data_IF_237908795578
#
_entry.id   IF_237908795578
#
_cell.length_a   1.000
_cell.length_b   1.000
_cell.length_c   1.000
_cell.angle_alpha   90.00
_cell.angle_beta   90.00
_cell.angle_gamma   90.00
#
_symmetry.space_group_name_H-M   'P 1'
#
loop_
_entity.id
_entity.type
_entity.pdbx_description
1 polymer ?
#
# COMPACT_ATOMS: atom_id res chain seq x y z
N UNK A 1 -6.83 -29.23 -9.28
CA UNK A 1 -6.29 -27.51 -9.14
C UNK A 1 -5.52 -27.13 -7.65
N UNK A 2 -3.95 -27.22 -7.90
CA UNK A 2 -3.24 -26.05 -6.36
C UNK A 2 -3.81 -24.47 -7.07
N UNK A 3 -4.16 -24.45 -5.84
CA UNK A 3 -4.32 -22.78 -5.49
C UNK A 3 -2.93 -22.18 -5.04
N UNK A 4 -2.91 -21.15 -6.19
CA UNK A 4 -1.81 -20.14 -5.58
C UNK A 4 -1.86 -19.54 -4.46
N UNK A 5 -0.38 -19.77 -3.68
CA UNK A 5 -0.52 -18.91 -2.24
C UNK A 5 -0.21 -17.79 -2.74
N UNK A 6 0.67 -17.67 -3.62
CA UNK A 6 0.89 -16.38 -4.11
C UNK A 6 -0.03 -14.71 -4.20
N UNK A 7 0.04 -13.79 -4.04
CA UNK A 7 -0.75 -13.28 -4.02
C UNK A 7 -1.16 -12.49 -5.32
N UNK A 8 -2.37 -12.16 -6.01
CA UNK A 8 -2.40 -11.77 -6.95
C UNK A 8 -1.28 -10.17 -7.32
N UNK A 9 -0.51 -10.01 -8.49
CA UNK A 9 -0.24 -8.72 -8.78
C UNK A 9 -0.63 -8.60 -9.84
N UNK A 10 -0.48 -7.12 -10.32
CA UNK A 10 -1.22 -6.22 -11.52
C UNK A 10 0.35 -5.87 -12.08
N UNK A 11 0.78 -6.12 -13.21
CA UNK A 11 1.93 -5.41 -13.61
C UNK A 11 3.31 -6.41 -13.18
N UNK A 12 3.92 -7.04 -14.09
CA UNK A 12 5.03 -7.40 -13.17
C UNK A 12 6.27 -6.67 -14.18
N UNK A 13 7.46 -6.08 -13.69
CA UNK A 13 8.39 -5.44 -13.91
C UNK A 13 9.46 -4.76 -12.91
N UNK A 14 10.71 -4.49 -14.01
CA UNK A 14 11.74 -4.22 -13.06
C UNK A 14 11.20 -2.60 -12.40
N UNK A 15 10.29 -2.14 -12.76
CA UNK A 15 9.81 -0.57 -12.98
C UNK A 15 9.28 -0.43 -11.36
N UNK A 16 8.78 -1.44 -10.99
CA UNK A 16 7.43 -1.13 -10.02
C UNK A 16 8.78 -1.74 -8.88
N UNK A 17 8.51 -1.01 -7.91
CA UNK A 17 9.17 -0.93 -6.82
C UNK A 17 8.33 -1.44 -5.70
N UNK A 18 8.82 -2.25 -4.72
CA UNK A 18 8.49 -3.22 -3.31
C UNK A 18 8.27 -2.08 -2.40
N UNK A 19 7.32 -2.04 -1.44
CA UNK A 19 7.24 -1.56 -0.76
C UNK A 19 8.69 -2.08 0.91
N UNK A 20 8.99 -1.73 1.41
CA UNK A 20 9.95 -1.64 2.45
C UNK A 20 8.96 -3.04 3.39
N UNK A 21 8.07 -2.74 3.16
CA UNK A 21 7.24 -3.81 3.98
C UNK A 21 6.65 -5.50 3.09
N UNK A 22 6.99 -5.27 2.01
CA UNK A 22 6.74 -5.86 0.95
C UNK A 22 6.59 -7.23 1.75
N UNK A 23 7.66 -7.91 2.54
CA UNK A 23 7.69 -9.25 2.76
C UNK A 23 6.74 -9.33 4.21
N UNK A 24 6.40 -8.51 4.83
CA UNK A 24 5.75 -8.29 6.10
C UNK A 24 3.99 -8.78 5.71
N UNK A 25 4.04 -7.87 4.18
CA UNK A 25 2.79 -8.00 3.32
C UNK A 25 2.51 -9.75 3.81
N UNK A 26 3.75 -10.30 2.87
CA UNK A 26 3.63 -11.50 2.19
C UNK A 26 3.53 -12.61 3.54
N UNK A 27 4.30 -12.62 4.55
CA UNK A 27 3.77 -13.07 5.92
C UNK A 27 2.59 -13.10 6.53
N UNK A 28 1.83 -11.76 6.35
CA UNK A 28 0.86 -11.91 6.95
C UNK A 28 -0.80 -11.98 6.07
N UNK A 29 -0.16 -12.43 5.00
CA UNK A 29 -0.78 -13.59 4.53
C UNK A 29 -1.90 -12.40 3.06
N UNK A 30 -0.91 -11.57 2.57
CA UNK A 30 -1.80 -10.51 1.52
C UNK A 30 -2.40 -10.79 0.58
N UNK A 31 -3.73 -10.56 -0.03
CA UNK A 31 -4.29 -11.63 -0.69
C UNK A 31 -4.04 -11.16 -2.20
N UNK A 32 -3.01 -9.40 -2.40
CA UNK A 32 -3.29 -9.71 -3.81
C UNK A 32 -2.38 -7.80 -3.75
N UNK A 33 -1.89 -7.61 -5.00
CA UNK A 33 -1.34 -5.94 -4.93
C UNK A 33 -1.96 -5.22 -6.07
N UNK A 34 -1.98 -4.04 -5.84
CA UNK A 34 -2.13 -3.49 -6.82
C UNK A 34 -1.15 -2.21 -7.24
N UNK A 35 -1.08 -1.51 -8.31
CA UNK A 35 -0.24 -0.53 -8.52
C UNK A 35 -0.20 0.90 -8.20
N UNK A 36 0.26 1.19 -7.06
CA UNK A 36 0.00 2.78 -7.03
C UNK A 36 1.68 3.71 -6.69
N UNK A 37 1.82 4.90 -7.71
CA UNK A 37 2.84 5.39 -7.21
C UNK A 37 3.88 4.73 -8.05
N UNK A 38 3.89 3.77 -8.96
CA UNK A 38 5.36 3.01 -9.36
C UNK A 38 5.75 2.23 -7.93
N UNK A 39 4.68 1.79 -7.08
CA UNK A 39 4.94 0.52 -5.67
C UNK A 39 3.79 0.02 -6.14
N UNK A 40 4.39 -1.53 -5.60
CA UNK A 40 3.15 -2.11 -5.45
C UNK A 40 2.59 -2.11 -3.88
N UNK A 41 1.17 -1.52 -3.98
CA UNK A 41 0.27 -1.83 -2.76
C UNK A 41 -0.66 -2.60 -2.36
N UNK A 42 -0.75 -3.32 -1.15
CA UNK A 42 -1.66 -4.17 -0.84
C UNK A 42 -2.82 -3.87 -0.87
N UNK A 43 -3.62 -4.70 -1.49
CA UNK A 43 -5.16 -4.43 -1.43
C UNK A 43 -6.27 -4.76 -0.87
N UNK A 44 -5.54 -5.69 0.38
CA UNK A 44 -6.52 -6.92 1.57
C UNK A 44 -5.61 -8.28 1.75
N UNK A 45 -6.24 -8.37 3.19
CA UNK A 45 -5.53 -9.72 3.97
C UNK A 45 -6.57 -10.24 4.18
N UNK A 46 -7.65 -9.86 4.29
CA UNK A 46 -9.15 -11.10 4.45
C UNK A 46 -10.30 -10.68 3.91
N UNK A 47 -11.43 -10.85 3.82
CA UNK A 47 -12.77 -10.42 3.46
C UNK A 47 -12.72 -8.90 4.22
N UNK A 48 -13.17 -8.76 2.58
CA UNK A 48 -13.15 -7.01 3.33
C UNK A 48 -14.25 -6.63 4.31
N UNK A 49 -15.20 -7.77 4.87
CA UNK A 49 -16.35 -6.94 5.74
C UNK A 49 -15.81 -7.61 7.45
N UNK A 50 -14.55 -7.95 7.19
CA UNK A 50 -14.00 -8.38 8.39
C UNK A 50 -12.77 -7.20 8.01
N UNK A 51 -11.98 -7.07 7.39
CA UNK A 51 -11.30 -5.59 7.55
C UNK A 51 -11.85 -4.10 7.74
N UNK A 52 -12.78 -4.33 7.50
CA UNK A 52 -14.31 -3.23 7.86
C UNK A 52 -14.74 -3.14 9.47
N UNK A 53 -14.75 -4.27 10.15
CA UNK A 53 -15.48 -4.59 11.32
C UNK A 53 -14.16 -4.09 12.20
N UNK A 54 -12.75 -5.04 11.81
CA UNK A 54 -11.40 -4.56 12.50
C UNK A 54 -11.11 -3.13 12.24
N UNK A 55 -11.87 -2.36 11.78
CA UNK A 55 -11.30 -1.08 11.18
C UNK A 55 -12.18 -0.09 12.22
N UNK A 56 -13.51 -0.68 12.37
CA UNK A 56 -14.40 -0.10 13.52
C UNK A 56 -14.16 -0.57 14.88
N UNK A 57 -14.02 -1.70 14.97
CA UNK A 57 -13.65 -2.21 16.82
C UNK A 57 -12.57 -2.46 17.29
N UNK A 58 -11.35 -2.46 16.13
CA UNK A 58 -10.15 -2.93 16.64
C UNK A 58 -9.28 -2.03 15.97
N UNK A 59 -8.02 -2.07 16.23
CA UNK A 59 -6.69 -1.51 15.91
C UNK A 59 -6.43 -1.60 14.51
N UNK A 60 -6.46 -0.93 13.10
CA UNK A 60 -6.01 -1.71 12.07
C UNK A 60 -4.49 -1.10 11.46
N UNK A 61 -4.10 -1.55 10.59
CA UNK A 61 -2.24 -1.49 10.33
C UNK A 61 -2.80 -1.15 9.12
N UNK A 62 -2.04 -0.22 7.80
CA UNK A 62 -2.04 -0.63 6.81
C UNK A 62 -0.60 0.37 6.44
N UNK A 63 -0.32 -0.39 4.81
CA UNK A 63 1.12 -0.17 4.35
C UNK A 63 0.70 1.29 3.24
N UNK A 64 1.24 2.60 3.55
CA UNK A 64 0.94 3.55 2.91
C UNK A 64 2.34 4.09 2.23
N UNK A 65 3.60 2.85 1.93
CA UNK A 65 4.47 3.56 1.38
C UNK A 65 4.48 4.04 0.34
N UNK A 66 3.51 3.66 -0.46
CA UNK A 66 3.66 3.99 -1.89
C UNK A 66 3.28 5.95 -2.09
N UNK A 67 2.99 6.19 -0.91
CA UNK A 67 2.89 7.60 -0.80
C UNK A 67 3.87 8.08 -0.69
N UNK A 68 4.12 9.72 -1.30
CA UNK A 68 5.16 9.89 -1.57
C UNK A 68 5.52 11.67 -0.54
N UNK A 69 6.04 11.78 -0.05
CA UNK A 69 5.96 12.97 1.11
C UNK A 69 6.87 14.24 0.08
N UNK A 70 6.39 15.88 -0.15
CA UNK A 70 7.70 16.62 -0.56
C UNK A 70 7.40 17.24 -0.09
N UNK A 71 8.17 17.97 0.34
CA UNK A 71 8.65 19.20 1.67
C UNK A 71 9.15 20.32 0.71
N UNK A 72 8.06 21.69 0.72
CA UNK A 72 8.44 22.78 0.43
C UNK A 72 8.57 23.69 1.32
N UNK A 73 9.66 24.56 1.47
CA UNK A 73 10.40 25.40 2.83
C UNK A 73 10.54 26.44 2.19
N UNK A 74 11.01 27.52 2.51
CA UNK A 74 11.42 28.97 2.79
C UNK A 74 10.40 29.93 2.55
N UNK A 75 10.55 31.59 3.05
CA UNK A 75 9.92 32.51 3.02
C UNK A 75 8.22 32.16 2.35
N UNK A 76 8.74 31.57 0.66
CA UNK A 76 7.29 32.09 0.23
C UNK A 76 6.75 30.63 0.28
N UNK A 77 6.97 29.46 1.05
CA UNK A 77 6.43 27.96 0.94
C UNK A 77 5.11 27.75 0.71
N UNK A 78 4.49 28.64 1.48
CA UNK A 78 3.06 28.55 1.34
C UNK A 78 2.36 29.32 0.78
N UNK A 79 2.75 30.40 0.17
CA UNK A 79 2.26 31.46 -1.28
C UNK A 79 2.81 30.66 -2.81
N UNK A 80 3.83 29.71 -2.37
CA UNK A 80 4.04 29.08 -3.60
C UNK A 80 2.86 27.86 -3.98
N UNK A 81 2.56 26.77 -2.43
CA UNK A 81 1.63 25.97 -2.36
C UNK A 81 0.29 26.63 -2.98
N UNK A 82 -0.03 27.65 -2.38
CA UNK A 82 -1.00 27.96 -2.79
C UNK A 82 -1.50 28.40 -4.27
N UNK A 83 -0.75 28.76 -4.51
CA UNK A 83 -0.36 29.31 -6.12
C UNK A 83 -1.20 28.85 -6.89
#
# INVERSE_FOLDING_TARGET
>A
MTESKLPLMIGIGTRIRKSPYYESNLKYGVTGFTVYNKMYLPTGFSDPLKEYESLINDVTFGDFAAERQIEVSGPDAHKFVCY
#
